data_IF_576825160306
#
_entry.id   IF_576825160306
#
_cell.length_a   1.000
_cell.length_b   1.000
_cell.length_c   1.000
_cell.angle_alpha   90.00
_cell.angle_beta   90.00
_cell.angle_gamma   90.00
#
_symmetry.space_group_name_H-M   'P 1'
#
loop_
_entity.id
_entity.type
_entity.pdbx_description
1 polymer ?
#
# COMPACT_ATOMS: atom_id res chain seq x y z
N UNK A 1 -9.95 -2.35 -11.88
CA UNK A 1 -8.71 -3.46 -11.45
C UNK A 1 -8.14 -2.59 -10.30
N UNK A 2 -7.41 -3.02 -9.38
CA UNK A 2 -6.08 -2.63 -8.56
C UNK A 2 -5.03 -2.93 -8.73
N UNK A 3 -4.75 -3.61 -9.96
CA UNK A 3 -2.96 -3.98 -9.76
C UNK A 3 -2.59 -3.13 -10.53
N UNK A 4 -1.56 -2.98 -11.04
CA UNK A 4 -0.57 -1.78 -11.66
C UNK A 4 0.77 -3.00 -11.96
N UNK A 5 1.22 -3.89 -12.83
CA UNK A 5 2.07 -4.24 -13.55
C UNK A 5 3.52 -3.86 -14.01
N UNK A 6 4.71 -3.59 -13.53
CA UNK A 6 5.75 -2.96 -14.34
C UNK A 6 6.51 -4.30 -15.07
N UNK A 7 6.75 -3.99 -16.57
CA UNK A 7 7.36 -5.08 -16.89
C UNK A 7 8.59 -4.51 -17.88
N UNK A 8 9.71 -5.63 -18.09
CA UNK A 8 10.85 -4.78 -18.96
C UNK A 8 10.48 -4.65 -20.46
N UNK A 9 11.75 -4.79 -21.15
CA UNK A 9 11.62 -4.12 -22.38
C UNK A 9 10.86 -5.74 -23.68
N UNK A 10 10.91 -6.70 -22.40
CA UNK A 10 10.67 -7.38 -23.00
C UNK A 10 9.18 -8.50 -22.68
N UNK A 11 8.38 -7.47 -21.64
CA UNK A 11 6.99 -7.94 -21.31
C UNK A 11 7.51 -9.21 -20.25
N UNK A 12 8.32 -8.86 -19.40
CA UNK A 12 8.61 -9.53 -18.29
C UNK A 12 8.04 -8.90 -17.27
N UNK A 13 7.65 -9.52 -16.15
CA UNK A 13 7.51 -8.95 -15.09
C UNK A 13 8.11 -8.68 -14.22
N UNK A 14 8.26 -7.44 -13.28
CA UNK A 14 9.45 -6.55 -12.99
C UNK A 14 9.15 -6.71 -11.92
N UNK A 15 7.77 -5.68 -11.00
CA UNK A 15 7.25 -5.42 -10.02
C UNK A 15 5.65 -5.33 -10.43
N UNK A 16 4.63 -5.12 -9.06
CA UNK A 16 3.49 -5.05 -9.13
C UNK A 16 3.23 -4.11 -8.02
N UNK A 17 2.01 -3.62 -8.17
CA UNK A 17 1.30 -2.53 -7.15
C UNK A 17 0.01 -2.51 -6.84
N UNK A 18 -0.30 -2.81 -5.49
CA UNK A 18 -1.89 -3.13 -5.39
C UNK A 18 -2.34 -1.76 -4.56
N UNK A 19 -3.10 -1.74 -5.22
CA UNK A 19 -3.75 0.09 -4.61
C UNK A 19 -5.49 0.23 -4.97
N UNK A 20 -5.95 0.96 -4.48
CA UNK A 20 -7.73 0.33 -4.20
C UNK A 20 -8.08 1.50 -3.45
N UNK A 21 -9.80 2.33 -3.75
CA UNK A 21 -10.03 3.56 -2.95
C UNK A 21 -10.58 2.76 -1.29
N UNK A 22 -10.19 3.39 -0.70
CA UNK A 22 -10.50 3.03 0.82
C UNK A 22 -11.95 2.87 1.03
N UNK A 23 -12.59 3.07 0.44
CA UNK A 23 -13.96 2.32 0.55
C UNK A 23 -14.03 1.18 0.59
N UNK A 24 -13.50 0.60 -0.45
CA UNK A 24 -13.45 -1.03 -0.93
C UNK A 24 -12.54 -2.31 0.18
N UNK A 25 -12.00 -1.07 1.30
CA UNK A 25 -11.43 -1.80 2.18
C UNK A 25 -11.87 -2.70 3.26
N UNK A 26 -13.25 -2.33 3.88
CA UNK A 26 -13.86 -2.82 4.82
C UNK A 26 -14.40 -4.02 4.37
N UNK A 27 -14.71 -4.22 3.04
CA UNK A 27 -15.25 -5.44 2.17
C UNK A 27 -14.03 -6.43 2.09
N UNK A 28 -12.82 -5.75 1.23
CA UNK A 28 -11.91 -6.48 0.80
C UNK A 28 -11.46 -7.33 2.39
N UNK A 29 -11.13 -6.68 3.42
CA UNK A 29 -10.55 -7.30 4.84
C UNK A 29 -11.38 -7.83 5.43
N UNK A 30 -12.98 -8.24 5.13
CA UNK A 30 -14.23 -8.77 6.14
C UNK A 30 -13.98 -10.20 5.22
N UNK A 31 -13.79 -10.27 4.04
CA UNK A 31 -13.23 -11.08 3.06
C UNK A 31 -11.88 -12.25 3.46
N UNK A 32 -11.50 -11.31 3.23
CA UNK A 32 -10.10 -12.06 3.68
C UNK A 32 -9.94 -12.43 5.55
N UNK A 33 -10.21 -11.70 6.42
CA UNK A 33 -10.55 -12.64 7.75
C UNK A 33 -11.72 -13.44 7.51
N UNK A 34 -12.69 -13.62 7.37
CA UNK A 34 -13.73 -14.58 7.00
C UNK A 34 -12.61 -16.12 6.40
N UNK A 35 -11.65 -15.98 5.62
CA UNK A 35 -10.73 -17.13 5.28
C UNK A 35 -10.02 -17.08 6.55
N UNK A 36 -9.21 -16.20 7.27
CA UNK A 36 -8.03 -16.22 7.79
C UNK A 36 -8.67 -17.23 9.34
N UNK A 37 -10.13 -16.76 9.86
CA UNK A 37 -10.28 -17.34 10.97
C UNK A 37 -10.75 -18.67 10.83
N UNK A 38 -10.99 -19.21 9.95
CA UNK A 38 -10.85 -20.70 9.65
C UNK A 38 -9.45 -21.71 10.16
N UNK A 39 -8.44 -20.65 9.71
CA UNK A 39 -7.07 -21.41 10.24
C UNK A 39 -6.61 -20.91 11.53
N UNK A 40 -6.41 -19.51 12.27
CA UNK A 40 -6.23 -18.98 13.23
C UNK A 40 -7.42 -17.98 13.97
N UNK A 41 -7.27 -18.20 15.29
CA UNK A 41 -7.62 -17.50 15.73
C UNK A 41 -7.37 -16.07 15.88
N UNK A 42 -8.19 -14.54 15.97
CA UNK A 42 -7.54 -13.33 16.25
C UNK A 42 -8.62 -12.12 16.70
N UNK A 43 -8.59 -11.11 16.88
CA UNK A 43 -9.45 -10.30 17.02
C UNK A 43 -8.93 -9.07 16.32
N UNK A 44 -10.07 -8.78 15.46
CA UNK A 44 -10.27 -7.74 14.43
C UNK A 44 -10.24 -6.58 14.98
N UNK A 45 -11.07 -6.58 16.77
CA UNK A 45 -11.37 -4.91 17.06
C UNK A 45 -9.96 -4.61 17.07
N UNK A 46 -9.02 -5.42 17.45
CA UNK A 46 -7.74 -4.85 17.99
C UNK A 46 -7.05 -3.86 16.96
N UNK A 47 -7.28 -4.06 15.81
CA UNK A 47 -6.67 -3.60 14.65
C UNK A 47 -7.46 -2.67 14.28
N UNK A 48 -6.34 -1.49 13.83
CA UNK A 48 -6.47 -0.50 13.05
C UNK A 48 -7.25 -0.75 11.77
N UNK A 49 -8.12 -0.13 11.04
CA UNK A 49 -8.08 0.03 9.96
C UNK A 49 -7.42 0.77 9.26
N UNK A 50 -6.72 0.51 8.24
CA UNK A 50 -5.26 0.60 7.21
C UNK A 50 -5.61 1.75 5.99
N UNK A 51 -7.29 2.24 6.26
CA UNK A 51 -7.36 3.11 5.76
C UNK A 51 -8.82 3.40 4.91
N UNK A 52 -9.28 4.92 5.15
CA UNK A 52 -10.72 5.08 5.09
C UNK A 52 -11.44 5.46 4.01
N UNK A 53 -12.43 5.30 3.91
CA UNK A 53 -13.59 6.00 2.47
C UNK A 53 -12.91 7.63 2.30
N UNK A 54 -12.61 7.54 0.55
CA UNK A 54 -12.39 8.85 0.54
C UNK A 54 -10.61 9.14 0.54
N UNK A 55 -10.21 7.67 0.57
CA UNK A 55 -8.69 7.45 0.63
C UNK A 55 -8.71 6.60 -0.40
N UNK A 56 -7.48 6.76 -1.26
CA UNK A 56 -6.94 5.81 -2.11
C UNK A 56 -5.69 4.89 -1.14
N UNK A 57 -5.45 3.65 -1.67
CA UNK A 57 -5.09 2.62 -0.54
C UNK A 57 -3.93 2.26 -0.89
N UNK A 58 -2.87 2.25 -0.77
CA UNK A 58 -1.93 1.53 -1.50
C UNK A 58 -1.01 0.32 -0.44
N UNK A 59 -1.84 -1.07 -1.30
CA UNK A 59 -2.05 -2.11 0.04
C UNK A 59 -0.86 -2.33 -0.23
N UNK A 60 0.23 -2.70 -1.52
CA UNK A 60 1.21 -3.84 -1.50
C UNK A 60 2.23 -3.01 -2.95
N UNK A 61 3.42 -3.06 -2.58
CA UNK A 61 4.43 -2.82 -3.58
C UNK A 61 5.78 -3.80 -3.42
N UNK A 62 5.43 -4.47 -4.81
CA UNK A 62 7.16 -5.74 -4.85
C UNK A 62 7.99 -5.52 -5.98
N UNK A 63 9.10 -5.53 -6.12
CA UNK A 63 9.63 -5.68 -7.67
C UNK A 63 10.90 -7.12 -6.83
N UNK A 64 10.98 -7.25 -7.90
CA UNK A 64 11.74 -8.64 -7.92
C UNK A 64 13.12 -8.64 -7.68
N UNK A 65 14.15 -9.40 -6.88
CA UNK A 65 15.23 -8.99 -7.00
C UNK A 65 16.43 -8.56 -8.19
N UNK A 66 15.55 -9.16 -8.98
CA UNK A 66 16.73 -8.46 -10.28
C UNK A 66 16.40 -7.42 -11.11
N UNK A 67 15.75 -6.43 -10.45
CA UNK A 67 15.22 -5.37 -11.17
C UNK A 67 14.95 -4.71 -9.82
N UNK A 68 15.70 -4.60 -8.56
CA UNK A 68 15.71 -3.44 -7.89
C UNK A 68 16.79 -2.32 -8.03
N UNK A 69 16.89 -1.72 -7.34
CA UNK A 69 17.40 0.00 -7.48
C UNK A 69 17.41 0.53 -8.97
N UNK A 70 16.25 0.32 -9.99
CA UNK A 70 16.24 0.38 -11.25
C UNK A 70 15.23 1.93 -11.45
N UNK A 71 14.54 1.81 -10.20
CA UNK A 71 13.37 3.16 -10.32
C UNK A 71 11.99 2.25 -10.62
N UNK A 72 11.91 1.28 -10.16
CA UNK A 72 10.40 0.52 -10.65
C UNK A 72 10.10 1.17 -9.61
N UNK A 73 10.07 0.99 -8.44
CA UNK A 73 8.97 1.13 -7.56
C UNK A 73 8.79 2.69 -7.51
N UNK A 74 9.20 3.82 -7.84
CA UNK A 74 9.43 4.89 -7.96
C UNK A 74 7.89 4.88 -9.27
N UNK A 75 8.91 4.43 -10.26
CA UNK A 75 6.90 4.29 -11.30
C UNK A 75 6.04 3.77 -10.95
N UNK A 76 5.49 2.45 -9.81
CA UNK A 76 4.51 2.26 -10.04
C UNK A 76 3.98 3.30 -8.81
N UNK A 77 4.75 3.77 -7.80
CA UNK A 77 4.10 4.39 -6.97
C UNK A 77 3.61 5.50 -7.62
N UNK A 78 4.37 6.58 -8.84
CA UNK A 78 4.00 7.64 -9.04
C UNK A 78 2.73 7.52 -10.29
N UNK A 79 2.81 6.03 -10.63
CA UNK A 79 1.09 5.38 -11.70
C UNK A 79 0.07 5.19 -10.62
N UNK A 80 0.63 4.99 -9.20
CA UNK A 80 -0.62 4.90 -8.46
C UNK A 80 -1.16 6.51 -7.88
N UNK A 81 -0.18 7.12 -7.80
CA UNK A 81 -0.65 8.59 -7.28
C UNK A 81 -1.58 9.02 -8.30
N UNK A 82 -0.77 9.02 -9.36
CA UNK A 82 -2.05 9.63 -10.83
C UNK A 82 -3.13 9.14 -10.95
N UNK A 83 -3.15 7.58 -10.74
CA UNK A 83 -4.42 7.15 -10.33
C UNK A 83 -5.40 8.09 -9.29
N UNK A 84 -4.78 8.26 -8.17
CA UNK A 84 -5.43 9.07 -6.82
C UNK A 84 -5.86 10.61 -7.17
N UNK A 85 -4.94 10.96 -8.27
CA UNK A 85 -5.36 12.37 -8.22
C UNK A 85 -6.62 12.34 -9.60
N UNK A 86 -6.29 11.74 -9.92
CA UNK A 86 -8.18 11.38 -11.27
C UNK A 86 -9.31 11.30 -10.29
N UNK A 87 -9.18 10.41 -9.37
CA UNK A 87 -10.22 10.57 -8.55
C UNK A 87 -10.65 11.59 -7.51
N UNK A 88 -9.70 12.22 -7.22
CA UNK A 88 -9.52 13.77 -6.16
C UNK A 88 -9.53 12.81 -4.75
N UNK A 89 -8.27 12.08 -4.89
CA UNK A 89 -8.23 11.41 -3.56
C UNK A 89 -6.66 11.48 -2.87
N UNK A 90 -6.55 11.58 -1.62
CA UNK A 90 -5.18 11.63 -1.27
C UNK A 90 -4.57 10.06 -1.20
N UNK A 91 -3.36 9.61 -1.37
CA UNK A 91 -2.76 8.56 -1.43
C UNK A 91 -2.19 8.02 0.30
N UNK A 92 -2.62 7.18 0.81
CA UNK A 92 -2.50 6.78 1.92
C UNK A 92 -1.71 5.04 1.78
N UNK A 93 -0.39 4.72 2.82
CA UNK A 93 -0.05 3.60 2.83
C UNK A 93 0.71 3.32 4.52
N UNK A 94 0.65 2.49 4.79
CA UNK A 94 1.42 1.72 5.99
C UNK A 94 3.22 1.39 5.66
N UNK A 95 3.95 2.30 6.61
CA UNK A 95 5.15 2.11 6.21
C UNK A 95 6.20 1.64 7.95
N UNK A 96 6.54 0.36 7.79
CA UNK A 96 7.47 -0.35 8.70
C UNK A 96 7.87 1.12 9.46
N UNK A 97 8.18 1.08 10.83
CA UNK A 97 8.94 2.56 11.29
C UNK A 97 10.50 2.38 11.07
N UNK A 98 11.00 1.55 11.26
CA UNK A 98 12.66 0.83 10.94
C UNK A 98 12.83 0.81 9.52
N UNK A 99 11.85 0.58 8.47
CA UNK A 99 12.17 0.46 7.21
C UNK A 99 12.85 1.74 6.47
N UNK A 100 14.08 2.32 6.90
CA UNK A 100 14.46 4.28 6.38
C UNK A 100 14.47 3.66 5.02
N UNK A 101 15.04 2.97 4.16
CA UNK A 101 14.78 3.24 2.69
C UNK A 101 13.20 3.13 2.20
N UNK A 102 12.88 2.93 2.59
CA UNK A 102 11.50 2.75 2.16
C UNK A 102 10.38 4.10 2.40
N UNK A 103 10.91 4.51 3.74
CA UNK A 103 10.58 5.65 4.29
C UNK A 103 11.12 7.21 3.23
N UNK A 104 11.99 7.05 3.37
CA UNK A 104 13.04 7.70 2.09
C UNK A 104 12.52 7.97 0.80
N UNK A 105 11.92 6.33 0.45
CA UNK A 105 11.43 6.66 -1.09
C UNK A 105 10.04 7.52 -0.89
N UNK A 106 9.37 7.32 0.11
CA UNK A 106 7.79 7.73 -0.01
C UNK A 106 8.17 9.48 0.17
N UNK A 107 8.39 9.55 1.30
CA UNK A 107 9.11 10.98 1.45
C UNK A 107 9.50 11.89 -0.27
N UNK A 108 10.60 11.29 -0.46
CA UNK A 108 10.72 11.90 -1.99
C UNK A 108 9.22 11.68 -2.94
N UNK A 109 8.56 11.01 -2.73
CA UNK A 109 7.07 11.30 -3.72
C UNK A 109 6.30 11.92 -3.03
N UNK A 110 6.43 12.66 -1.83
CA UNK A 110 5.48 13.51 -1.47
C UNK A 110 4.36 12.96 -0.51
N UNK A 111 4.90 11.61 0.42
CA UNK A 111 3.94 11.42 1.64
C UNK A 111 5.07 11.82 2.60
N UNK A 112 4.15 11.71 3.88
CA UNK A 112 4.33 12.96 4.81
C UNK A 112 3.67 11.68 6.04
N UNK A 113 4.67 11.51 7.16
CA UNK A 113 4.18 11.09 7.85
C UNK A 113 2.83 11.50 8.96
N UNK A 114 2.05 10.76 8.81
CA UNK A 114 0.27 11.55 9.57
C UNK A 114 -0.35 10.61 10.65
N UNK A 115 0.52 9.80 11.42
CA UNK A 115 -0.34 8.88 12.29
C UNK A 115 0.18 7.89 12.05
N UNK A 116 -0.10 7.04 13.25
CA UNK A 116 0.45 5.47 13.42
C UNK A 116 -0.88 4.47 12.84
N UNK A 117 -0.67 3.51 12.64
CA UNK A 117 -1.43 2.33 12.61
C UNK A 117 -0.86 1.20 13.44
N UNK A 118 -1.61 0.58 14.36
CA UNK A 118 -1.62 -1.00 14.96
C UNK A 118 -1.71 -1.76 14.18
N UNK A 119 -1.26 -3.43 13.58
CA UNK A 119 -1.75 -4.06 12.43
C UNK A 119 -1.51 -5.33 12.92
N UNK A 120 -1.90 -6.32 13.49
CA UNK A 120 -1.13 -7.64 13.67
C UNK A 120 -0.31 -7.60 15.06
N UNK A 121 -0.54 -6.89 15.95
CA UNK A 121 0.48 -6.44 17.17
C UNK A 121 1.75 -5.85 16.39
N UNK A 122 2.04 -5.35 15.34
CA UNK A 122 2.75 -4.36 14.90
C UNK A 122 2.34 -3.11 14.58
N UNK A 123 3.14 -1.95 14.92
CA UNK A 123 3.30 -1.02 14.92
C UNK A 123 3.59 -0.20 13.47
N UNK A 124 2.63 0.58 12.66
CA UNK A 124 3.53 1.23 11.29
C UNK A 124 3.09 3.05 11.34
N UNK A 125 3.83 3.10 10.52
CA UNK A 125 3.83 4.64 10.09
C UNK A 125 2.81 4.62 9.41
N UNK A 126 1.43 5.85 9.32
CA UNK A 126 0.68 5.88 7.84
C UNK A 126 1.13 7.39 7.57
N UNK A 127 1.56 6.85 6.53
CA UNK A 127 1.91 8.06 5.72
C UNK A 127 1.35 8.66 4.33
N UNK A 128 1.13 9.91 4.09
CA UNK A 128 -0.36 10.32 3.37
C UNK A 128 0.63 10.95 2.22
N UNK A 129 0.34 11.06 0.89
CA UNK A 129 0.50 12.05 -0.06
C UNK A 129 -0.50 12.53 -0.82
N UNK A 130 -0.99 13.85 -0.79
CA UNK A 130 -1.38 14.65 -1.40
C UNK A 130 -2.19 14.49 -3.25
#
# INVERSE_FOLDING_TARGET
RHTLIAQDSHGTPAGALVAYPGDDYITMRRHTFEMLSELISFDISAMDAETLPGEYYVDSIAVLPQYRKQGIATLLLQAGIQEAKLLQRPVILACAPDNLGAKQLYQSLGFSHQGNLFIFGHHYLRMVAQ
#
